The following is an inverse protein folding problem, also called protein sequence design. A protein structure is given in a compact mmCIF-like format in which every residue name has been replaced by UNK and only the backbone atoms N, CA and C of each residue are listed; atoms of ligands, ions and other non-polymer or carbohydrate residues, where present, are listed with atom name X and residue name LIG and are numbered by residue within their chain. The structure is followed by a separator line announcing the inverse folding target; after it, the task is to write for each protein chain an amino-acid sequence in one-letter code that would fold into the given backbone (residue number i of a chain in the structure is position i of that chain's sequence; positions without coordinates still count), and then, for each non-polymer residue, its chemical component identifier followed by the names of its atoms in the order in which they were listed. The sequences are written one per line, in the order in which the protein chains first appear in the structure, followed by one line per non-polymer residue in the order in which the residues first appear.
data_IF_259779808237
#
_entry.id   IF_259779808237
#
_cell.length_a   1.000
_cell.length_b   1.000
_cell.length_c   1.000
_cell.angle_alpha   90.00
_cell.angle_beta   90.00
_cell.angle_gamma   90.00
#
_symmetry.space_group_name_H-M   'P 1'
#
loop_
_entity.id
_entity.type
_entity.pdbx_description
1 polymer ?
#
# COMPACT_ATOMS: atom_id res chain seq x y z
N UNK A 1 4.86 16.27 21.68
CA UNK A 1 4.26 15.96 23.29
C UNK A 1 5.79 15.13 23.37
N UNK A 2 5.79 14.59 24.73
CA UNK A 2 6.19 13.43 25.45
C UNK A 2 6.61 11.75 25.64
N UNK A 3 5.53 11.40 23.97
CA UNK A 3 5.02 10.30 23.45
C UNK A 3 4.52 9.10 24.87
N UNK A 4 4.52 7.69 24.86
CA UNK A 4 5.21 7.26 23.75
C UNK A 4 3.76 7.40 22.63
N UNK A 5 4.20 7.34 21.24
CA UNK A 5 3.11 7.53 20.15
C UNK A 5 3.14 6.11 19.58
N UNK A 6 2.04 6.03 18.89
CA UNK A 6 1.01 4.72 17.77
C UNK A 6 2.56 5.19 16.89
N UNK A 7 3.23 3.69 16.59
CA UNK A 7 4.09 3.36 15.49
C UNK A 7 2.96 2.87 14.16
N UNK A 8 4.21 3.58 12.90
CA UNK A 8 3.39 3.40 11.65
C UNK A 8 4.90 3.09 10.73
N UNK A 9 5.28 1.88 9.98
CA UNK A 9 5.19 1.58 9.02
C UNK A 9 4.51 2.28 7.76
N UNK A 10 6.14 2.91 6.65
CA UNK A 10 5.59 3.69 5.89
C UNK A 10 6.30 2.91 4.61
N UNK A 11 5.66 2.53 3.72
CA UNK A 11 6.37 1.86 2.28
C UNK A 11 5.76 2.26 1.08
N UNK A 12 6.57 3.06 0.14
CA UNK A 12 6.31 3.49 -1.28
C UNK A 12 6.33 2.58 -2.43
N UNK A 13 5.92 2.76 -3.21
CA UNK A 13 5.99 1.85 -4.36
C UNK A 13 7.20 1.68 -5.33
N UNK A 14 7.36 1.33 -6.62
CA UNK A 14 8.95 1.01 -7.20
C UNK A 14 9.04 2.50 -7.38
N UNK A 15 10.43 2.84 -7.31
CA UNK A 15 11.22 3.86 -7.64
C UNK A 15 12.82 3.45 -6.96
N UNK A 16 12.44 2.79 -5.95
CA UNK A 16 14.04 2.71 -4.81
C UNK A 16 14.61 3.79 -3.94
N UNK A 17 15.29 3.90 -3.08
CA UNK A 17 15.57 5.16 -2.65
C UNK A 17 14.48 4.90 -1.38
N UNK A 18 14.34 6.56 -0.61
CA UNK A 18 14.02 6.53 0.70
C UNK A 18 12.79 7.71 0.59
N UNK A 19 11.89 7.72 0.22
CA UNK A 19 10.71 8.90 0.09
C UNK A 19 10.58 9.19 1.67
N UNK A 20 10.52 10.12 2.41
CA UNK A 20 10.58 10.28 3.71
C UNK A 20 9.26 11.77 3.59
N UNK A 21 8.85 12.16 2.90
CA UNK A 21 7.69 13.39 3.15
C UNK A 21 6.65 12.81 3.97
N UNK A 22 6.15 11.84 3.53
CA UNK A 22 4.43 10.83 3.76
C UNK A 22 4.99 10.74 5.24
N UNK A 23 6.17 10.19 5.71
CA UNK A 23 6.16 9.94 7.25
C UNK A 23 6.39 11.21 8.04
N UNK A 24 7.17 12.54 7.55
CA UNK A 24 7.73 13.17 8.20
C UNK A 24 5.86 14.21 8.48
N UNK A 25 5.58 14.30 7.11
CA UNK A 25 3.61 14.80 7.43
C UNK A 25 2.99 13.98 8.11
N UNK A 26 2.78 12.68 8.64
CA UNK A 26 2.36 12.01 9.42
C UNK A 26 2.16 11.78 10.65
N UNK A 27 3.82 12.32 10.99
CA UNK A 27 4.43 12.29 12.53
C UNK A 27 4.00 13.55 13.05
N UNK A 28 3.76 14.79 12.46
CA UNK A 28 3.07 15.93 12.83
C UNK A 28 1.56 15.99 13.45
N UNK A 29 1.10 14.62 13.26
CA UNK A 29 -0.21 14.07 13.52
C UNK A 29 -0.07 13.12 14.99
N UNK A 30 0.90 12.59 15.51
CA UNK A 30 0.69 12.29 16.72
C UNK A 30 1.50 11.01 16.47
N UNK A 31 2.35 10.48 15.60
CA UNK A 31 2.56 8.85 15.04
C UNK A 31 4.05 8.89 15.11
N UNK A 32 4.58 8.03 15.76
CA UNK A 32 5.70 7.63 15.59
C UNK A 32 6.05 7.23 13.90
N UNK A 33 6.52 7.28 12.62
CA UNK A 33 6.14 7.07 11.13
C UNK A 33 7.88 6.79 11.06
N UNK A 34 8.20 5.30 10.78
CA UNK A 34 9.73 4.56 9.74
C UNK A 34 8.91 5.13 8.54
N UNK A 35 9.87 6.23 7.81
CA UNK A 35 10.08 5.46 6.42
C UNK A 35 10.50 4.61 6.31
N UNK A 36 10.17 3.19 5.41
CA UNK A 36 11.17 2.11 5.25
C UNK A 36 11.15 1.93 3.52
N UNK A 37 12.61 2.02 3.25
CA UNK A 37 13.42 1.70 2.03
C UNK A 37 13.87 0.59 1.62
N UNK A 38 13.85 -0.14 1.04
CA UNK A 38 13.36 -1.83 0.89
C UNK A 38 14.46 -2.34 -0.48
N UNK A 39 14.67 -1.43 -1.49
CA UNK A 39 15.62 -1.51 -2.38
C UNK A 39 16.39 -0.10 -3.13
N UNK A 40 17.40 -0.56 -3.29
CA UNK A 40 17.97 1.01 -4.36
C UNK A 40 18.29 1.82 -3.50
N UNK A 41 18.96 1.77 -2.47
CA UNK A 41 18.94 2.76 -1.53
C UNK A 41 20.20 2.15 -0.57
N UNK A 42 21.63 3.06 -0.31
CA UNK A 42 22.79 2.78 0.49
C UNK A 42 23.17 1.32 0.20
N UNK A 43 23.19 0.87 0.91
CA UNK A 43 23.47 -0.99 1.06
C UNK A 43 22.63 -1.87 0.75
N UNK A 44 21.06 -1.56 0.36
CA UNK A 44 20.17 -2.60 -0.02
C UNK A 44 20.33 -3.32 -1.20
N UNK A 45 19.57 -4.05 -1.68
CA UNK A 45 19.77 -4.72 -3.04
C UNK A 45 19.23 -3.67 -4.05
N UNK A 46 20.31 -3.63 -5.40
CA UNK A 46 20.11 -2.18 -6.27
C UNK A 46 19.03 -2.70 -7.28
N UNK A 47 18.28 -3.46 -7.15
CA UNK A 47 17.43 -3.98 -7.92
C UNK A 47 16.33 -4.68 -7.05
N UNK A 48 15.05 -4.44 -7.94
CA UNK A 48 13.90 -5.46 -6.97
C UNK A 48 13.42 -6.71 -8.23
N UNK A 49 14.36 -7.90 -7.14
CA UNK A 49 14.31 -9.38 -8.39
C UNK A 49 13.56 -10.07 -6.87
N UNK A 50 13.89 -10.17 -5.55
CA UNK A 50 12.96 -10.50 -4.79
C UNK A 50 13.35 -10.14 -3.28
N UNK A 51 12.43 -10.60 -2.38
CA UNK A 51 11.91 -9.81 -1.28
C UNK A 51 12.16 -10.91 -0.41
N UNK A 52 12.57 -10.41 0.91
CA UNK A 52 12.87 -11.40 2.11
C UNK A 52 12.10 -10.88 3.41
N UNK A 53 10.69 -11.61 3.71
CA UNK A 53 9.77 -10.57 4.53
C UNK A 53 10.80 -10.24 6.22
N UNK A 54 11.54 -11.37 6.59
CA UNK A 54 12.54 -11.62 7.25
C UNK A 54 13.30 -9.89 7.45
N UNK A 55 13.75 -9.14 6.66
CA UNK A 55 13.69 -7.57 6.52
C UNK A 55 12.76 -6.94 7.11
N UNK A 56 11.42 -7.42 6.67
CA UNK A 56 10.23 -6.16 7.19
C UNK A 56 9.80 -7.01 8.83
N UNK A 57 9.97 -8.09 9.34
CA UNK A 57 9.97 -8.72 10.43
C UNK A 57 11.18 -7.55 11.45
N UNK A 58 12.46 -7.44 10.77
CA UNK A 58 13.17 -7.03 11.83
C UNK A 58 12.93 -5.17 12.04
N UNK A 59 12.27 -4.62 10.44
CA UNK A 59 11.85 -3.66 10.84
C UNK A 59 10.57 -3.13 11.63
N UNK A 60 9.51 -4.06 11.94
CA UNK A 60 8.76 -4.41 12.61
C UNK A 60 8.84 -4.26 14.05
N UNK A 61 10.12 -5.40 14.23
CA UNK A 61 10.30 -5.68 15.33
C UNK A 61 11.32 -4.24 16.06
N UNK A 62 12.25 -3.65 15.19
CA UNK A 62 12.83 -2.37 15.67
C UNK A 62 11.37 -1.58 16.48
N UNK A 63 10.54 -1.39 15.37
CA UNK A 63 9.73 -0.23 15.59
C UNK A 63 9.14 -0.35 17.46
N UNK A 64 8.82 -1.91 17.64
CA UNK A 64 8.05 -2.31 18.65
C UNK A 64 8.97 -2.35 19.97
N UNK A 65 9.96 -2.20 19.45
CA UNK A 65 11.20 -2.18 20.92
C UNK A 65 11.36 -0.58 21.11
N UNK A 66 11.28 0.01 19.87
CA UNK A 66 11.80 1.63 20.40
C UNK A 66 10.44 2.14 21.38
N UNK A 67 11.26 3.02 22.61
CA UNK A 67 10.61 3.59 23.50
C UNK A 67 9.54 4.37 23.47
N UNK A 68 9.71 5.35 22.69
CA UNK A 68 8.86 6.03 22.03
C UNK A 68 7.67 5.30 21.46
N UNK A 69 7.82 3.86 20.89
CA UNK A 69 6.62 3.73 19.97
C UNK A 69 5.61 2.69 21.26
N UNK A 70 4.10 3.35 21.05
CA UNK A 70 3.07 2.62 22.41
C UNK A 70 2.81 1.05 22.14
N UNK A 71 3.14 0.64 20.87
CA UNK A 71 2.54 -0.84 21.08
C UNK A 71 0.80 -1.03 21.23
N UNK A 72 1.12 -2.71 21.37
CA UNK A 72 1.17 -3.53 21.60
C UNK A 72 1.65 -4.15 19.80
N UNK A 73 0.87 -3.30 18.69
CA UNK A 73 1.10 -3.83 17.43
C UNK A 73 1.88 -2.47 16.60
N UNK A 74 1.98 -2.67 15.78
CA UNK A 74 2.39 -1.20 14.66
C UNK A 74 1.19 -1.27 13.68
N UNK A 75 0.79 -0.12 12.91
CA UNK A 75 0.51 0.47 12.17
C UNK A 75 1.33 0.36 10.18
N UNK A 76 0.79 -0.09 9.17
CA UNK A 76 1.07 0.04 7.98
C UNK A 76 0.79 0.84 6.78
N UNK A 77 1.19 1.82 6.53
CA UNK A 77 0.75 2.67 5.38
C UNK A 77 1.63 2.03 3.89
N UNK A 78 0.91 1.41 2.98
CA UNK A 78 1.76 1.64 1.73
C UNK A 78 0.99 1.66 0.78
N UNK A 79 1.78 2.00 -0.40
CA UNK A 79 1.42 2.74 -1.45
C UNK A 79 2.31 1.73 -2.52
N UNK A 80 1.21 1.67 -3.71
CA UNK A 80 1.43 0.61 -4.90
C UNK A 80 2.32 -0.48 -4.15
N UNK A 81 3.71 -0.65 -4.76
CA UNK A 81 3.95 -1.84 -4.21
C UNK A 81 4.39 -2.38 -2.77
N UNK A 82 4.33 -0.73 -2.05
CA UNK A 82 4.57 -1.01 -0.79
C UNK A 82 3.27 -1.89 0.01
N UNK A 83 2.30 -1.46 -0.81
CA UNK A 83 0.99 -2.10 -0.68
C UNK A 83 0.77 -3.29 -0.65
N UNK A 84 1.15 -3.90 -1.37
CA UNK A 84 1.28 -5.36 -1.41
C UNK A 84 2.28 -5.76 -0.57
N UNK A 85 3.48 -5.50 -0.62
CA UNK A 85 4.39 -5.33 0.67
C UNK A 85 3.68 -5.43 2.29
N UNK A 86 2.89 -4.24 2.28
CA UNK A 86 1.77 -3.98 3.26
C UNK A 86 1.23 -5.41 3.52
N UNK A 87 0.67 -5.68 2.42
CA UNK A 87 -0.85 -7.26 2.16
C UNK A 87 0.51 -8.12 3.05
N UNK A 88 1.31 -8.42 2.29
CA UNK A 88 2.44 -9.74 3.08
C UNK A 88 2.84 -9.24 3.97
N UNK A 89 3.24 -8.63 4.94
CA UNK A 89 3.36 -8.47 6.10
C UNK A 89 2.67 -8.91 6.97
N UNK A 90 1.22 -8.24 6.89
CA UNK A 90 0.04 -8.66 7.90
C UNK A 90 -0.28 -10.06 7.43
N UNK A 91 0.00 -10.67 6.52
CA UNK A 91 -0.58 -12.09 6.45
C UNK A 91 0.23 -12.89 7.11
N UNK A 92 1.70 -12.47 7.20
CA UNK A 92 2.83 -13.76 7.72
C UNK A 92 3.45 -13.19 8.76
N UNK A 93 3.78 -11.83 9.31
CA UNK A 93 4.29 -11.70 10.54
C UNK A 93 3.26 -11.19 11.88
N UNK A 94 3.75 -10.75 13.00
CA UNK A 94 3.00 -10.49 14.32
C UNK A 94 3.58 -9.11 14.24
N UNK A 95 2.54 -9.07 15.79
CA UNK A 95 2.98 -7.43 15.99
C UNK A 95 1.87 -6.37 14.76
N UNK A 96 1.32 -6.40 13.85
CA UNK A 96 0.54 -5.34 12.81
C UNK A 96 -0.98 -5.53 13.41
N UNK A 97 -1.45 -4.10 13.71
CA UNK A 97 -2.38 -3.67 14.39
C UNK A 97 -3.59 -3.65 13.00
N UNK A 98 -3.12 -2.57 12.18
CA UNK A 98 -3.91 -2.38 10.96
C UNK A 98 -2.77 -1.72 9.61
N UNK A 99 -3.58 -1.73 8.99
CA UNK A 99 -2.81 -2.12 7.39
C UNK A 99 -3.95 -1.05 6.41
N UNK A 100 -3.34 0.10 6.38
CA UNK A 100 -4.10 0.88 4.90
C UNK A 100 -3.33 0.62 3.37
N UNK A 101 -3.74 0.72 2.73
CA UNK A 101 -3.34 0.56 1.37
C UNK A 101 -4.14 1.78 0.28
N UNK A 102 -2.63 2.88 0.13
CA UNK A 102 -3.62 3.23 -1.12
C UNK A 102 -2.86 2.68 -2.39
N UNK A 103 -3.88 2.52 -3.34
CA UNK A 103 -3.65 1.86 -4.78
C UNK A 103 -2.77 0.64 -4.66
N UNK A 104 -2.72 -0.32 -3.95
CA UNK A 104 -2.70 -1.75 -3.46
C UNK A 104 -3.12 -2.64 -4.57
N UNK A 105 -1.90 -3.73 -4.18
CA UNK A 105 -2.79 -4.85 -5.02
C UNK A 105 -2.47 -5.97 -4.03
N UNK A 106 -4.00 -7.18 -3.92
CA UNK A 106 -3.76 -8.21 -3.14
C UNK A 106 -2.80 -9.33 -3.31
N UNK A 107 -2.36 -9.25 -4.94
CA UNK A 107 -0.89 -10.01 -5.60
C UNK A 107 -0.16 -9.53 -5.44
N UNK A 108 0.89 -10.43 -5.24
CA UNK A 108 2.51 -9.95 -5.52
C UNK A 108 2.91 -9.48 -6.83
N UNK A 109 3.03 -8.58 -6.93
CA UNK A 109 3.68 -8.13 -8.51
C UNK A 109 5.15 -7.71 -8.64
N UNK A 110 6.02 -7.94 -9.27
CA UNK A 110 7.12 -7.32 -10.07
C UNK A 110 8.33 -8.72 -9.23
N UNK A 111 8.16 -8.93 -8.18
CA UNK A 111 9.60 -9.74 -7.72
C UNK A 111 9.07 -11.35 -6.90
N UNK A 112 9.86 -11.97 -6.80
CA UNK A 112 9.27 -13.56 -6.03
C UNK A 112 9.22 -13.03 -4.73
N UNK A 113 8.23 -12.89 -3.55
CA UNK A 113 8.42 -12.88 -1.96
C UNK A 113 8.72 -14.29 -1.23
N UNK A 114 9.80 -13.86 -0.63
CA UNK A 114 10.35 -15.09 0.34
C UNK A 114 9.92 -14.80 1.66
N UNK A 115 9.43 -15.64 2.55
CA UNK A 115 9.05 -15.89 4.06
C UNK A 115 9.34 -17.70 4.07
N UNK A 116 10.77 -17.71 5.28
CA UNK A 116 11.02 -19.19 5.47
C UNK A 116 11.03 -19.89 4.13
N UNK A 117 10.59 -20.99 4.45
CA UNK A 117 9.71 -21.97 3.59
C UNK A 117 8.44 -21.54 2.11
N UNK A 118 7.94 -20.82 2.51
CA UNK A 118 6.86 -19.73 1.64
C UNK A 118 7.72 -18.72 1.04
N UNK A 119 7.24 -19.56 -0.72
CA UNK A 119 7.74 -18.37 -1.59
C UNK A 119 6.14 -18.25 -2.14
N UNK A 120 5.84 -16.78 -2.67
CA UNK A 120 4.97 -16.28 -3.74
C UNK A 120 5.38 -15.78 -4.75
N UNK A 121 5.22 -16.00 -6.29
CA UNK A 121 5.71 -15.62 -7.16
C UNK A 121 4.85 -14.42 -8.07
N UNK A 122 5.71 -13.60 -8.42
CA UNK A 122 5.36 -12.25 -8.97
C UNK A 122 4.02 -13.25 -10.01
N UNK A 123 2.69 -12.28 -10.03
CA UNK A 123 1.73 -12.13 -10.67
C UNK A 123 2.68 -11.72 -12.15
N UNK A 124 1.78 -13.02 -13.06
CA UNK A 124 2.35 -12.42 -14.64
C UNK A 124 2.01 -11.66 -15.07
N UNK A 125 2.18 -11.04 -16.44
CA UNK A 125 2.54 -10.23 -17.09
C UNK A 125 2.35 -10.35 -18.58
N UNK A 126 1.17 -9.71 -19.19
CA UNK A 126 1.17 -9.83 -20.74
C UNK A 126 1.06 -8.68 -21.44
N UNK A 127 3.00 -7.90 -21.71
CA UNK A 127 2.74 -7.17 -22.60
C UNK A 127 1.52 -6.50 -23.92
N UNK A 128 1.25 -7.70 -24.59
CA UNK A 128 0.19 -7.86 -25.56
C UNK A 128 -0.65 -6.93 -25.32
N UNK A 129 -1.05 -6.80 -23.73
CA UNK A 129 -2.41 -5.96 -23.06
C UNK A 129 -2.06 -4.73 -23.05
N UNK A 130 -0.97 -4.19 -23.18
CA UNK A 130 -0.49 -2.71 -23.15
C UNK A 130 -1.04 -1.56 -24.62
N UNK A 131 -1.22 -0.78 -24.22
CA UNK A 131 -2.00 0.03 -25.44
C UNK A 131 -1.21 1.20 -25.12
N UNK A 132 -0.67 1.51 -26.65
CA UNK A 132 0.33 3.02 -26.55
C UNK A 132 -0.27 4.03 -27.49
N UNK A 133 -0.23 4.97 -26.85
CA UNK A 133 -0.96 6.40 -27.75
C UNK A 133 -0.35 6.82 -28.90
N UNK A 134 -1.08 8.09 -29.56
CA UNK A 134 -0.58 8.60 -30.33
C UNK A 134 0.80 9.51 -29.74
N UNK A 135 0.87 10.04 -28.52
CA UNK A 135 1.59 10.76 -27.99
C UNK A 135 2.94 9.63 -27.28
N UNK A 136 3.00 8.32 -27.68
CA UNK A 136 3.68 7.57 -27.01
C UNK A 136 3.77 6.97 -25.57
N UNK A 137 2.67 7.86 -24.92
CA UNK A 137 2.30 7.40 -23.90
C UNK A 137 1.79 6.25 -23.26
N UNK A 138 2.10 5.13 -23.19
CA UNK A 138 1.41 3.98 -22.69
C UNK A 138 0.47 3.74 -21.41
N UNK A 139 -0.29 3.35 -21.57
CA UNK A 139 -1.65 2.66 -20.64
C UNK A 139 -1.10 1.19 -20.34
N UNK A 140 -1.06 0.89 -19.22
CA UNK A 140 -0.42 -0.42 -18.96
C UNK A 140 -1.65 -1.41 -17.71
N UNK A 141 -2.74 -0.67 -17.62
CA UNK A 141 -3.74 -0.91 -16.54
C UNK A 141 -4.05 -2.81 -16.67
N UNK A 142 -4.20 -3.21 -18.12
CA UNK A 142 -4.32 -4.71 -18.18
C UNK A 142 -2.83 -5.33 -18.20
N UNK A 143 -1.80 -4.63 -17.89
CA UNK A 143 -0.72 -5.79 -18.39
C UNK A 143 -0.79 -6.87 -17.14
N UNK A 144 -1.31 -6.60 -16.64
CA UNK A 144 -1.08 -8.05 -15.27
C UNK A 144 -1.90 -8.90 -15.74
N UNK A 145 -1.90 -10.14 -15.23
CA UNK A 145 -2.67 -11.36 -15.38
C UNK A 145 -3.92 -11.25 -14.33
N UNK A 146 -5.26 -11.93 -14.42
CA UNK A 146 -6.17 -12.37 -13.37
C UNK A 146 -5.12 -13.62 -12.02
N UNK A 147 -5.30 -12.53 -11.19
CA UNK A 147 -4.60 -13.66 -9.86
C UNK A 147 -5.52 -14.32 -9.24
N UNK A 148 -7.21 -14.46 -10.53
CA UNK A 148 -7.78 -15.38 -9.83
C UNK A 148 -8.19 -16.45 -10.48
N UNK A 149 -7.07 -16.73 -11.59
CA UNK A 149 -6.76 -17.60 -12.90
C UNK A 149 -5.57 -18.50 -13.22
N UNK A 150 -5.52 -19.98 -13.14
CA UNK A 150 -4.43 -20.26 -13.84
C UNK A 150 -3.40 -20.16 -12.86
N UNK A 151 -2.18 -20.33 -13.59
CA UNK A 151 -1.36 -20.38 -12.26
C UNK A 151 -0.88 -19.33 -11.41
N UNK A 152 -1.20 -18.04 -12.25
CA UNK A 152 -1.42 -16.88 -11.36
C UNK A 152 -2.18 -16.77 -10.04
N UNK A 153 -2.97 -17.74 -9.62
CA UNK A 153 -3.29 -17.81 -8.44
C UNK A 153 -2.21 -18.15 -7.18
N UNK A 154 -1.03 -18.57 -7.93
CA UNK A 154 -0.06 -18.76 -6.78
C UNK A 154 0.47 -17.74 -6.30
N UNK A 155 0.51 -16.39 -7.04
CA UNK A 155 0.77 -15.18 -7.23
C UNK A 155 -0.57 -14.10 -5.80
N UNK A 156 -1.58 -14.69 -5.46
CA UNK A 156 -2.75 -14.16 -4.66
C UNK A 156 -2.20 -13.99 -3.10
N UNK A 157 -1.81 -13.00 -1.95
CA UNK A 157 -1.34 -13.17 -0.95
C UNK A 157 -2.40 -13.42 0.14
N UNK A 158 -2.23 -14.32 1.00
CA UNK A 158 -3.13 -15.01 1.75
C UNK A 158 -3.59 -14.06 2.67
N UNK A 159 -4.20 -13.24 2.43
CA UNK A 159 -4.76 -11.83 3.24
C UNK A 159 -5.63 -12.33 4.67
N UNK A 160 -6.20 -13.36 4.25
CA UNK A 160 -7.32 -14.27 5.31
C UNK A 160 -6.10 -14.64 6.49
N UNK A 161 -5.14 -14.66 6.21
CA UNK A 161 -4.39 -15.04 7.59
C UNK A 161 -4.18 -13.83 8.21
N UNK A 162 -4.17 -12.21 8.10
CA UNK A 162 -3.69 -11.36 8.66
C UNK A 162 -4.91 -11.17 9.87
N UNK A 163 -4.21 -10.74 11.60
CA UNK A 163 -5.01 -10.46 12.48
C UNK A 163 -5.23 -9.03 12.39
N UNK A 164 -5.05 -7.90 11.73
CA UNK A 164 -4.94 -6.54 11.51
C UNK A 164 -6.55 -6.03 10.59
N UNK A 165 -6.70 -4.48 10.78
CA UNK A 165 -7.86 -4.03 10.22
C UNK A 165 -7.14 -3.92 8.83
N UNK A 166 -8.02 -4.01 7.91
CA UNK A 166 -7.96 -3.33 6.79
C UNK A 166 -8.26 -1.86 6.43
N UNK A 167 -7.85 -1.09 5.71
CA UNK A 167 -8.40 0.30 4.73
C UNK A 167 -8.25 0.18 3.24
N UNK A 168 -8.52 0.08 2.10
CA UNK A 168 -8.25 0.24 1.16
C UNK A 168 -8.49 1.95 0.53
N UNK A 169 -7.81 2.55 0.21
CA UNK A 169 -7.81 3.60 -1.02
C UNK A 169 -7.48 3.83 -2.20
N UNK A 170 -8.50 4.00 -2.97
CA UNK A 170 -8.48 3.42 -3.90
C UNK A 170 -9.05 4.87 -5.01
N UNK A 171 -7.94 4.68 -6.43
CA UNK A 171 -7.89 6.10 -7.12
C UNK A 171 -8.94 4.95 -8.60
N UNK A 172 -10.43 5.41 -8.63
CA UNK A 172 -10.96 4.84 -9.77
C UNK A 172 -10.58 5.25 -10.99
N UNK A 173 -9.70 5.99 -11.62
CA UNK A 173 -9.07 6.42 -12.74
C UNK A 173 -7.41 5.94 -12.58
N UNK A 174 -6.96 4.42 -11.67
CA UNK A 174 -5.50 4.49 -11.76
C UNK A 174 -5.19 3.40 -13.13
N UNK A 175 -4.53 4.22 -13.53
CA UNK A 175 -4.02 3.05 -15.27
C UNK A 175 -2.61 2.28 -14.88
N UNK A 176 -2.00 2.56 -13.74
CA UNK A 176 -0.67 1.46 -13.38
C UNK A 176 -1.08 0.25 -13.04
N UNK A 177 -2.64 0.35 -12.51
CA UNK A 177 -3.29 -1.12 -12.66
C UNK A 177 -4.71 -1.21 -11.98
N UNK A 178 -5.40 -2.17 -11.72
CA UNK A 178 -6.47 -2.20 -11.26
C UNK A 178 -6.84 -2.43 -9.66
N UNK A 179 -6.65 -1.16 -8.95
CA UNK A 179 -6.83 -0.82 -7.88
C UNK A 179 -8.36 -1.51 -7.15
N UNK A 180 -9.35 -0.80 -7.78
CA UNK A 180 -10.33 -1.10 -7.45
C UNK A 180 -10.88 -3.06 -7.54
N UNK A 181 -10.48 -3.38 -8.08
CA UNK A 181 -10.72 -4.79 -8.44
C UNK A 181 -9.57 -5.22 -7.06
N UNK A 182 -8.43 -5.37 -7.30
CA UNK A 182 -7.65 -5.56 -6.17
C UNK A 182 -8.24 -5.34 -4.89
N UNK A 183 -8.79 -4.39 -4.23
CA UNK A 183 -9.45 -4.33 -3.13
C UNK A 183 -10.83 -4.86 -2.72
N UNK A 184 -11.39 -4.78 -3.99
CA UNK A 184 -12.79 -5.77 -3.89
C UNK A 184 -12.63 -7.50 -4.13
N UNK A 185 -11.28 -7.43 -4.30
CA UNK A 185 -11.50 -9.27 -4.15
C UNK A 185 -10.67 -9.64 -3.39
N UNK A 186 -9.75 -8.47 -2.60
CA UNK A 186 -9.59 -8.77 -1.01
C UNK A 186 -10.38 -8.70 0.18
N UNK A 187 -11.16 -7.60 -0.18
CA UNK A 187 -12.20 -8.16 0.83
C UNK A 187 -13.28 -9.28 0.76
N UNK A 188 -13.45 -9.67 -0.18
CA UNK A 188 -14.24 -10.89 -0.84
C UNK A 188 -13.46 -11.95 -0.17
N UNK A 189 -12.08 -12.52 -0.22
CA UNK A 189 -11.38 -13.14 0.19
C UNK A 189 -11.52 -13.01 1.97
N UNK A 190 -10.86 -11.92 2.70
CA UNK A 190 -11.13 -11.66 4.17
C UNK A 190 -12.83 -12.28 4.66
N UNK A 191 -13.56 -11.59 3.81
CA UNK A 191 -15.29 -11.90 4.27
C UNK A 191 -15.34 -13.66 4.11
N UNK A 192 -14.94 -14.38 2.92
CA UNK A 192 -15.03 -16.09 2.53
C UNK A 192 -14.54 -16.02 3.80
N UNK A 193 -13.33 -15.85 4.51
CA UNK A 193 -12.74 -16.78 5.89
C UNK A 193 -13.44 -16.01 6.87
N UNK A 194 -14.30 -15.66 7.27
CA UNK A 194 -15.00 -15.09 7.89
C UNK A 194 -14.33 -13.91 8.89
N UNK A 195 -13.62 -13.13 8.29
CA UNK A 195 -12.93 -11.74 9.15
C UNK A 195 -13.98 -10.42 8.77
N UNK A 196 -13.95 -9.49 9.52
CA UNK A 196 -14.75 -8.51 8.98
C UNK A 196 -14.19 -8.09 8.37
N UNK A 197 -15.72 -7.10 7.24
CA UNK A 197 -15.17 -6.58 6.28
C UNK A 197 -14.47 -5.28 5.93
N UNK A 198 -13.53 -5.02 5.51
CA UNK A 198 -12.43 -4.37 5.39
C UNK A 198 -13.22 -2.77 4.80
N UNK A 199 -12.46 -1.58 5.43
CA UNK A 199 -13.19 -0.21 4.81
C UNK A 199 -12.64 -0.04 3.65
N UNK A 200 -13.11 0.53 2.22
CA UNK A 200 -12.74 0.96 0.86
C UNK A 200 -13.28 2.07 0.82
N UNK A 201 -12.60 2.89 0.28
CA UNK A 201 -12.49 4.28 0.26
C UNK A 201 -12.58 4.60 -1.53
N UNK A 202 -13.32 4.45 -2.57
CA UNK A 202 -13.23 4.73 -3.80
C UNK A 202 -13.30 6.43 -4.01
N UNK A 203 -12.38 6.44 -4.92
CA UNK A 203 -12.50 8.32 -5.40
C UNK A 203 -12.39 8.43 -6.21
N UNK A 204 -13.37 8.81 -7.89
CA UNK A 204 -13.89 9.01 -9.15
C UNK A 204 -12.53 10.00 -9.36
N UNK A 205 -12.47 9.97 -10.45
CA UNK A 205 -11.41 10.67 -10.96
C UNK A 205 -9.63 10.75 -10.40
N UNK A 206 -9.65 9.93 -9.09
CA UNK A 206 -8.17 9.45 -8.86
C UNK A 206 -7.46 8.76 -9.55
N UNK A 207 -6.28 9.31 -9.76
CA UNK A 207 -5.09 8.03 -10.31
C UNK A 207 -4.22 7.77 -9.11
N UNK A 208 -3.05 6.78 -9.85
CA UNK A 208 -2.32 6.04 -8.93
C UNK A 208 -1.36 6.62 -8.08
N UNK A 209 -1.42 8.08 -8.43
CA UNK A 209 -0.66 8.56 -7.14
C UNK A 209 -1.18 9.25 -6.00
N UNK A 210 -2.29 8.92 -5.70
CA UNK A 210 -2.57 9.99 -4.16
C UNK A 210 -1.74 10.42 -2.89
N UNK A 211 -1.20 11.27 -3.09
CA UNK A 211 -0.16 11.64 -2.59
C UNK A 211 -0.29 12.34 -1.09
N UNK A 212 0.69 12.73 -0.44
CA UNK A 212 -0.03 13.96 0.79
C UNK A 212 -0.89 15.28 0.28
N UNK A 213 -1.65 15.71 1.06
CA UNK A 213 -2.49 16.73 0.29
C UNK A 213 -1.76 17.87 -0.47
N UNK A 214 -2.43 18.72 -1.47
CA UNK A 214 -1.72 19.50 -2.40
C UNK A 214 -0.32 19.43 -3.24
N UNK A 215 0.06 17.84 -3.20
CA UNK A 215 1.10 17.60 -4.07
C UNK A 215 0.26 17.64 -5.42
N UNK A 216 1.12 18.50 -6.53
CA UNK A 216 0.86 18.24 -7.74
C UNK A 216 0.34 16.95 -8.04
N UNK A 217 -0.86 17.04 -9.27
CA UNK A 217 -1.00 15.66 -9.75
C UNK A 217 -0.37 15.34 -11.16
N UNK A 218 0.42 14.37 -11.05
CA UNK A 218 1.70 13.46 -12.00
C UNK A 218 0.28 13.02 -12.78
N UNK A 219 -0.01 13.30 -14.02
CA UNK A 219 -0.66 12.55 -15.27
C UNK A 219 0.17 11.40 -15.97
N UNK A 220 1.39 11.39 -16.20
CA UNK A 220 2.26 10.47 -16.81
C UNK A 220 3.59 10.60 -16.36
N UNK A 221 4.52 9.76 -16.18
CA UNK A 221 5.67 10.00 -16.08
C UNK A 221 6.57 7.97 -16.45
N UNK A 222 8.31 8.35 -16.24
CA UNK A 222 8.68 7.19 -16.79
C UNK A 222 8.07 6.26 -15.46
N UNK A 223 7.68 4.70 -16.22
CA UNK A 223 7.37 3.65 -14.88
C UNK A 223 8.97 3.07 -14.73
N UNK A 224 9.76 3.25 -14.08
CA UNK A 224 10.95 2.34 -13.73
C UNK A 224 11.61 0.84 -14.64
N UNK A 225 9.65 -0.07 -14.40
CA UNK A 225 10.29 -1.26 -14.10
C UNK A 225 10.05 -1.74 -16.26
N UNK A 226 8.88 -0.98 -16.64
CA UNK A 226 8.39 -1.22 -17.87
C UNK A 226 9.60 -0.27 -18.75
N UNK A 227 10.50 0.69 -18.63
CA UNK A 227 11.30 1.17 -18.94
C UNK A 227 10.77 2.70 -20.05
N UNK A 228 9.22 2.80 -19.81
CA UNK A 228 8.49 3.90 -21.01
C UNK A 228 7.99 4.77 -19.83
N UNK A 229 7.42 5.78 -20.36
CA UNK A 229 6.45 6.78 -20.30
C UNK A 229 5.30 6.29 -20.27
N UNK A 230 4.00 6.15 -19.02
CA UNK A 230 3.27 5.55 -18.87
C UNK A 230 2.11 6.45 -18.43
N UNK A 231 0.68 6.47 -18.46
CA UNK A 231 -0.51 6.93 -18.18
C UNK A 231 -0.16 6.54 -16.34
N UNK A 232 -0.65 7.43 -15.52
CA UNK A 232 -0.83 7.50 -13.78
C UNK A 232 -2.65 7.66 -13.93
N UNK A 233 -3.30 8.44 -14.53
CA UNK A 233 -4.42 8.55 -13.79
C UNK A 233 -4.73 9.60 -13.19
N UNK A 234 -6.11 10.23 -13.45
CA UNK A 234 -6.57 11.50 -12.40
C UNK A 234 -6.83 12.81 -13.20
N UNK A 235 -7.74 13.11 -12.85
CA UNK A 235 -8.37 14.38 -12.93
C UNK A 235 -7.81 15.49 -12.13
N UNK A 236 -7.33 16.56 -12.28
CA UNK A 236 -6.32 17.64 -11.41
C UNK A 236 -7.41 18.06 -10.24
N UNK A 237 -8.56 18.41 -10.43
CA UNK A 237 -9.50 18.94 -9.65
C UNK A 237 -9.64 17.74 -8.45
N UNK A 238 -10.56 16.54 -9.15
CA UNK A 238 -11.10 15.38 -7.91
C UNK A 238 -9.52 14.61 -7.59
N UNK A 239 -8.36 14.68 -8.26
CA UNK A 239 -7.52 14.29 -7.91
C UNK A 239 -6.98 14.53 -6.40
N UNK A 240 -7.11 16.31 -6.09
CA UNK A 240 -6.72 16.32 -5.47
C UNK A 240 -7.80 16.61 -4.35
N UNK A 241 -8.79 16.98 -4.49
CA UNK A 241 -9.69 16.79 -3.47
C UNK A 241 -9.85 15.11 -3.09
N UNK A 242 -9.47 14.13 -3.50
CA UNK A 242 -9.23 12.82 -3.27
C UNK A 242 -7.98 12.50 -2.23
N UNK A 243 -6.87 13.97 -2.48
CA UNK A 243 -5.82 13.25 -1.57
C UNK A 243 -5.52 13.92 -0.44
N UNK A 244 -6.80 14.95 -0.31
CA UNK A 244 -7.36 16.04 1.09
C UNK A 244 -8.32 14.71 2.14
N UNK A 245 -9.22 14.16 1.06
CA UNK A 245 -9.66 13.23 1.84
C UNK A 245 -9.21 11.79 2.21
N UNK A 246 -8.05 11.47 1.48
CA UNK A 246 -7.38 9.89 1.92
C UNK A 246 -6.65 10.61 2.76
N UNK A 247 -6.08 11.97 3.07
CA UNK A 247 -5.18 11.92 4.22
C UNK A 247 -5.69 11.82 5.34
N UNK A 248 -7.49 12.37 5.95
CA UNK A 248 -8.25 12.54 6.41
C UNK A 248 -8.83 10.77 6.91
N UNK A 249 -8.75 10.04 6.09
CA UNK A 249 -9.50 8.89 6.60
C UNK A 249 -8.22 8.14 6.93
N UNK A 250 -6.85 8.25 6.05
CA UNK A 250 -5.75 7.24 6.87
C UNK A 250 -5.16 7.78 8.41
N UNK A 251 -5.71 8.96 8.70
CA UNK A 251 -5.36 9.61 10.14
C UNK A 251 -6.41 9.19 10.94
N UNK A 252 -7.47 8.92 10.58
CA UNK A 252 -8.82 8.57 11.58
C UNK A 252 -8.52 6.78 11.61
N UNK A 253 -8.36 6.14 10.53
CA UNK A 253 -8.23 4.59 10.59
C UNK A 253 -6.79 4.52 12.08
N UNK A 254 -5.53 5.44 11.36
CA UNK A 254 -4.63 4.89 12.17
C UNK A 254 -4.85 5.16 13.84
N UNK A 255 -5.76 6.52 13.77
CA UNK A 255 -6.20 6.68 15.14
C UNK A 255 -6.95 5.64 16.10
N UNK A 256 -8.48 4.80 15.09
CA UNK A 256 -9.22 4.26 15.74
C UNK A 256 -8.05 2.91 15.95
N UNK A 257 -7.44 2.36 15.59
CA UNK A 257 -7.15 0.81 15.47
C UNK A 257 -5.58 1.28 16.26
N UNK A 258 -5.15 1.98 16.56
CA UNK A 258 -3.71 2.05 17.27
C UNK A 258 -3.99 2.99 18.32
N UNK A 259 -4.58 3.46 18.69
CA UNK A 259 -4.76 4.54 19.68
C UNK A 259 -5.62 3.83 21.19
N UNK A 260 -6.61 2.82 20.56
CA UNK A 260 -6.94 2.17 21.46
C UNK A 260 -8.32 2.74 22.21
N UNK A 261 -8.95 3.75 21.86
CA UNK A 261 -10.21 4.98 22.10
C UNK A 261 -11.04 4.08 20.83
N UNK A 262 -12.08 4.22 21.20
CA UNK A 262 -13.25 3.33 20.65
C UNK A 262 -13.75 5.01 20.24
N UNK A 263 -14.26 5.22 18.85
CA UNK A 263 -14.84 6.26 18.25
C UNK A 263 -16.01 7.15 19.27
N UNK A 264 -15.26 8.31 19.93
CA UNK A 264 -17.16 9.11 20.49
C UNK A 264 -17.57 9.42 19.46
N UNK A 265 -18.55 8.39 19.23
CA UNK A 265 -20.11 8.95 18.22
C UNK A 265 -19.63 10.67 18.81
N UNK A 266 -19.85 11.31 17.90
CA UNK A 266 -20.64 13.11 18.27
C UNK A 266 -22.04 13.15 18.40
N UNK A 267 -22.62 13.11 19.69
CA UNK A 267 -24.17 13.12 20.17
C UNK A 267 -23.76 14.77 20.26
N UNK A 268 -24.54 15.32 18.72
CA UNK A 268 -24.93 16.53 18.59
C UNK A 268 -25.86 17.11 19.86
N UNK A 269 -25.33 17.88 20.50
CA UNK A 269 -26.41 18.64 20.99
C UNK A 269 -26.67 19.67 19.90
#
# INVERSE_FOLDING_TARGET
GNGPFPGIIDLYGTGGGLPEYRACLLANHGFAVLALAFYGYEDLPKQMKEFHLEYFEEAVNYMLQHSQVKGPGIGLLGHSKGGDLCVSMASFLKGITATALINGSVANVGAVLRYKDITIPPLGVNLKRVRVGQSGIADVIDALNNPLEGPDRQSFIPLEKAECCFLFIVGQDDHNWKSEFFAVEGSKRLQAHGKEKPEIVCYPGAGHYIEPPFFPMCAASMHLLFGKPVMWGGEPKAHCEAQIDAWQQIQAFFRKHLTGKPSATSSKL
#
